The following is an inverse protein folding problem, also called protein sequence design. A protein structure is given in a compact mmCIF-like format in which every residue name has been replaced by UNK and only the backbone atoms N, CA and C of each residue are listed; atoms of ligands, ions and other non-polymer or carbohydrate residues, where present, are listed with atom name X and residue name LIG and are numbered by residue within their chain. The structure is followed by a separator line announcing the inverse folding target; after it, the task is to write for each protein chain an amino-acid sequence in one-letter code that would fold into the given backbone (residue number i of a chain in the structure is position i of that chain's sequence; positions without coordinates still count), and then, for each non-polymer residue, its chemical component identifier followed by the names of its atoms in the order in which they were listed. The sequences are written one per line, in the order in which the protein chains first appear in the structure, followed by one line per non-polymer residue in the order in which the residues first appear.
data_IF_720237943445
#
_entry.id   IF_720237943445
#
_cell.length_a   1.000
_cell.length_b   1.000
_cell.length_c   1.000
_cell.angle_alpha   90.00
_cell.angle_beta   90.00
_cell.angle_gamma   90.00
#
_symmetry.space_group_name_H-M   'P 1'
#
loop_
_entity.id
_entity.type
_entity.pdbx_description
1 polymer ?
#
# COMPACT_ATOMS: atom_id res chain seq x y z
N UNK A 1 15.75 18.50 36.67
CA UNK A 1 14.46 18.33 36.35
C UNK A 1 14.68 16.67 36.24
N UNK A 2 13.97 16.20 36.49
CA UNK A 2 14.07 14.67 36.84
C UNK A 2 13.46 14.38 35.24
N UNK A 3 14.57 13.44 34.75
CA UNK A 3 14.54 12.89 33.33
C UNK A 3 13.31 12.04 33.94
N UNK A 4 12.17 11.68 33.42
CA UNK A 4 10.97 11.22 33.22
C UNK A 4 11.23 9.94 32.75
N UNK A 5 11.76 8.87 32.94
CA UNK A 5 11.97 7.39 32.08
C UNK A 5 10.75 7.27 31.59
N UNK A 6 10.74 7.56 30.13
CA UNK A 6 9.74 6.98 29.67
C UNK A 6 9.18 6.03 29.97
N UNK A 7 8.14 5.21 30.13
CA UNK A 7 7.11 4.14 30.27
C UNK A 7 7.51 2.97 28.99
N UNK A 8 8.14 2.20 29.19
CA UNK A 8 8.42 1.39 28.51
C UNK A 8 7.15 0.31 27.47
N UNK A 9 6.72 0.49 26.13
CA UNK A 9 5.32 -0.18 25.41
C UNK A 9 5.34 -1.88 25.91
N UNK A 10 4.37 -1.53 26.43
CA UNK A 10 3.76 -3.13 27.24
C UNK A 10 3.10 -3.80 25.82
N UNK A 11 2.73 -5.19 26.26
CA UNK A 11 2.23 -5.88 24.88
C UNK A 11 0.90 -5.34 24.78
N UNK A 12 0.21 -4.94 25.85
CA UNK A 12 -0.77 -4.42 25.97
C UNK A 12 -1.38 -3.53 24.34
N UNK A 13 -0.14 -2.39 25.28
CA UNK A 13 -0.37 -1.12 23.94
C UNK A 13 -0.05 -1.48 22.61
N UNK A 14 0.84 -2.34 22.42
CA UNK A 14 0.47 -3.33 20.99
C UNK A 14 -0.44 -3.29 20.65
N UNK A 15 -1.42 -4.08 21.55
CA UNK A 15 -2.77 -4.90 20.91
C UNK A 15 -3.95 -2.98 20.70
N UNK A 16 -3.34 -2.19 21.61
CA UNK A 16 -4.21 -0.94 21.44
C UNK A 16 -3.92 -0.33 20.18
N UNK A 17 -2.91 -0.22 19.66
CA UNK A 17 -1.83 0.23 18.64
C UNK A 17 -2.72 0.06 17.24
N UNK A 18 -2.69 -1.80 17.69
CA UNK A 18 -2.97 -2.77 16.14
C UNK A 18 -4.87 -2.32 15.87
N UNK A 19 -5.15 -2.23 17.07
CA UNK A 19 -6.62 -1.79 17.18
C UNK A 19 -7.45 -0.27 16.33
N UNK A 20 -6.18 0.67 16.77
CA UNK A 20 -6.15 1.83 16.27
C UNK A 20 -5.93 2.13 14.77
N UNK A 21 -4.70 1.08 14.47
CA UNK A 21 -4.38 0.67 12.59
C UNK A 21 -5.49 -0.15 12.08
N UNK A 22 -6.46 -0.89 12.60
CA UNK A 22 -7.55 -1.99 11.54
C UNK A 22 -8.69 -0.57 11.65
N UNK A 23 -9.08 0.40 12.85
CA UNK A 23 -9.99 1.04 12.71
C UNK A 23 -9.86 2.14 11.69
N UNK A 24 -8.14 2.52 11.67
CA UNK A 24 -8.23 3.79 10.49
C UNK A 24 -8.62 3.12 8.99
N UNK A 25 -7.74 1.55 9.01
CA UNK A 25 -8.11 1.09 7.86
C UNK A 25 -9.40 0.89 7.29
N UNK A 26 -10.14 0.73 8.34
CA UNK A 26 -12.23 0.45 8.08
C UNK A 26 -12.68 1.84 8.00
N UNK A 27 -12.04 2.82 8.03
CA UNK A 27 -12.34 4.15 7.98
C UNK A 27 -11.78 4.90 6.45
N UNK A 28 -10.54 4.23 6.26
CA UNK A 28 -10.37 4.90 4.80
C UNK A 28 -11.04 3.55 3.88
N UNK A 29 -11.18 2.75 3.87
CA UNK A 29 -11.89 1.68 3.21
C UNK A 29 -13.58 2.29 2.89
N UNK A 30 -14.36 2.92 3.80
CA UNK A 30 -15.29 3.39 3.75
C UNK A 30 -15.26 4.72 3.33
N UNK A 31 -14.10 5.51 3.52
CA UNK A 31 -14.20 6.75 2.52
C UNK A 31 -13.75 6.12 0.79
N UNK A 32 -13.21 5.66 0.81
CA UNK A 32 -12.82 5.18 -0.57
C UNK A 32 -14.07 4.98 -1.52
N UNK A 33 -14.58 3.71 -0.96
CA UNK A 33 -15.94 3.47 -1.21
C UNK A 33 -17.00 4.88 -1.73
N UNK A 34 -16.75 5.60 -0.50
CA UNK A 34 -17.49 6.95 -0.68
C UNK A 34 -17.14 7.76 -1.98
N UNK A 35 -16.34 8.20 -1.91
CA UNK A 35 -15.17 8.76 -2.90
C UNK A 35 -15.48 8.40 -4.24
N UNK A 36 -16.42 7.28 -4.82
CA UNK A 36 -16.28 6.65 -5.99
C UNK A 36 -17.79 6.74 -6.10
N UNK A 37 -18.31 6.42 -5.21
CA UNK A 37 -19.82 6.44 -5.53
C UNK A 37 -20.10 7.89 -5.66
N UNK A 38 -19.24 9.13 -4.90
CA UNK A 38 -19.76 10.71 -5.39
C UNK A 38 -19.57 10.76 -6.69
N UNK A 39 -17.93 10.43 -7.45
CA UNK A 39 -17.65 10.50 -8.53
C UNK A 39 -18.73 10.22 -9.60
N UNK A 40 -19.13 8.76 -9.39
CA UNK A 40 -20.20 8.05 -9.98
C UNK A 40 -21.56 8.89 -10.18
N UNK A 41 -22.03 9.46 -8.83
CA UNK A 41 -22.71 10.87 -8.52
C UNK A 41 -23.02 12.03 -10.04
N UNK A 42 -21.76 12.74 -9.20
CA UNK A 42 -20.79 13.77 -10.20
C UNK A 42 -21.24 13.93 -11.79
N UNK A 43 -20.83 12.86 -12.19
CA UNK A 43 -21.01 12.16 -13.86
C UNK A 43 -22.13 12.10 -14.32
N UNK A 44 -23.09 11.31 -13.55
CA UNK A 44 -24.54 11.06 -13.61
C UNK A 44 -24.89 12.88 -13.51
N UNK A 45 -24.97 13.25 -12.66
CA UNK A 45 -25.75 14.59 -12.56
C UNK A 45 -24.99 15.78 -13.87
N UNK A 46 -23.52 15.59 -14.05
CA UNK A 46 -23.16 16.59 -15.58
C UNK A 46 -23.68 16.15 -16.60
N UNK A 47 -24.12 14.94 -16.96
CA UNK A 47 -24.93 14.66 -17.86
C UNK A 47 -26.16 15.05 -17.92
N UNK A 48 -26.85 14.92 -16.80
CA UNK A 48 -28.31 15.41 -17.09
C UNK A 48 -28.15 17.21 -16.95
N UNK A 49 -27.55 17.80 -16.34
CA UNK A 49 -26.94 19.26 -16.67
C UNK A 49 -27.02 19.53 -18.08
N UNK A 50 -26.50 18.84 -18.91
CA UNK A 50 -25.89 18.60 -20.14
C UNK A 50 -27.29 18.87 -20.90
N UNK A 51 -27.81 17.59 -20.77
CA UNK A 51 -29.38 16.98 -21.50
C UNK A 51 -30.37 18.36 -21.00
N UNK A 52 -30.53 18.75 -19.93
CA UNK A 52 -31.18 20.68 -19.73
C UNK A 52 -30.81 21.74 -20.56
N UNK A 53 -29.54 21.94 -20.58
CA UNK A 53 -28.76 22.73 -21.60
C UNK A 53 -29.44 22.89 -22.85
N UNK A 54 -29.48 21.08 -23.19
CA UNK A 54 -29.81 21.06 -25.04
C UNK A 54 -31.38 21.24 -25.01
N UNK A 55 -32.11 21.20 -23.95
CA UNK A 55 -33.60 21.28 -24.01
C UNK A 55 -33.71 22.52 -23.67
N UNK A 56 -32.90 23.64 -23.34
CA UNK A 56 -33.09 24.82 -22.65
C UNK A 56 -34.13 25.05 -21.67
N UNK A 57 -34.18 23.88 -20.75
CA UNK A 57 -34.77 23.95 -19.58
C UNK A 57 -33.40 24.43 -18.45
N UNK A 58 -33.79 25.77 -18.20
CA UNK A 58 -32.31 26.32 -17.57
C UNK A 58 -32.53 26.42 -15.93
N UNK A 59 -33.76 26.48 -15.43
CA UNK A 59 -34.46 25.80 -14.26
C UNK A 59 -33.42 24.16 -13.89
N UNK A 60 -33.74 23.75 -14.29
CA UNK A 60 -33.30 22.13 -14.35
C UNK A 60 -32.23 22.29 -14.32
N UNK A 61 -31.07 22.87 -15.74
CA UNK A 61 -29.61 22.62 -15.52
C UNK A 61 -29.13 24.23 -14.73
N UNK A 62 -30.01 24.83 -13.69
CA UNK A 62 -28.84 25.17 -12.75
C UNK A 62 -29.18 24.67 -11.38
N UNK A 63 -30.11 23.62 -11.34
CA UNK A 63 -30.50 22.88 -9.74
C UNK A 63 -29.24 21.48 -10.00
N UNK A 64 -29.63 21.14 -11.10
CA UNK A 64 -28.31 20.19 -11.26
C UNK A 64 -26.64 20.65 -11.58
N UNK A 65 -26.68 22.25 -11.64
CA UNK A 65 -25.34 22.80 -11.14
C UNK A 65 -25.00 22.73 -10.01
N UNK A 66 -25.96 22.93 -9.03
CA UNK A 66 -26.15 22.99 -7.31
C UNK A 66 -25.83 21.99 -6.67
N UNK A 67 -26.18 20.83 -7.62
CA UNK A 67 -25.89 19.55 -6.37
C UNK A 67 -24.57 18.83 -7.49
N UNK A 68 -24.05 19.28 -8.67
CA UNK A 68 -22.99 19.03 -8.60
C UNK A 68 -21.89 19.87 -7.89
N UNK A 69 -21.92 21.38 -7.46
CA UNK A 69 -21.39 22.03 -6.16
C UNK A 69 -21.37 21.45 -5.27
N UNK A 70 -22.45 20.89 -4.87
CA UNK A 70 -22.56 20.11 -3.47
C UNK A 70 -21.67 19.06 -3.49
N UNK A 71 -21.98 18.20 -3.91
CA UNK A 71 -20.93 17.08 -4.54
C UNK A 71 -19.44 17.25 -4.35
N UNK A 72 -19.07 17.88 -5.13
CA UNK A 72 -17.50 18.08 -5.30
C UNK A 72 -17.28 19.01 -3.94
N UNK A 73 -18.12 19.60 -3.19
CA UNK A 73 -17.82 20.34 -1.57
C UNK A 73 -17.48 18.50 -0.68
N UNK A 74 -18.61 18.21 -0.85
CA UNK A 74 -18.53 16.22 -0.38
C UNK A 74 -17.25 15.94 -0.13
N UNK A 75 -17.05 15.46 -1.77
CA UNK A 75 -15.69 14.92 -2.31
C UNK A 75 -14.24 15.58 -2.00
N UNK A 76 -14.37 16.94 -1.77
CA UNK A 76 -13.27 17.61 -1.07
C UNK A 76 -12.63 17.43 -0.02
N UNK A 77 -13.90 17.25 1.61
CA UNK A 77 -13.84 16.72 2.38
C UNK A 77 -13.59 14.84 2.28
N UNK A 78 -14.57 14.39 1.92
CA UNK A 78 -14.10 12.98 2.07
C UNK A 78 -12.48 12.46 1.55
N UNK A 79 -11.81 12.97 0.79
CA UNK A 79 -10.62 12.87 -0.15
C UNK A 79 -9.71 13.60 1.08
N UNK A 80 -9.86 14.52 1.76
CA UNK A 80 -8.83 15.22 2.79
C UNK A 80 -8.96 14.60 4.21
N UNK A 81 -10.29 13.79 4.40
CA UNK A 81 -9.82 13.08 5.40
C UNK A 81 -9.98 11.38 5.27
N UNK A 82 -10.00 11.52 3.92
CA UNK A 82 -9.23 9.92 3.68
C UNK A 82 -7.69 10.12 3.51
N UNK A 83 -7.00 11.16 3.04
CA UNK A 83 -5.19 11.41 3.34
C UNK A 83 -4.90 11.63 5.13
N UNK A 84 -5.44 12.00 5.91
CA UNK A 84 -5.51 12.24 7.08
C UNK A 84 -5.48 10.93 7.77
N UNK A 85 -6.61 10.05 7.19
CA UNK A 85 -6.52 8.60 7.90
C UNK A 85 -5.04 7.86 7.18
N UNK A 86 -4.99 7.93 6.13
CA UNK A 86 -3.25 7.45 5.49
C UNK A 86 -2.77 7.85 6.39
N UNK A 87 -2.46 9.26 6.41
CA UNK A 87 -1.73 9.33 7.23
C UNK A 87 -0.71 8.99 8.69
N UNK A 88 -2.32 9.08 9.59
CA UNK A 88 -2.11 8.44 10.74
C UNK A 88 -1.54 6.91 10.64
N UNK A 89 -2.35 6.36 9.94
CA UNK A 89 -2.45 4.72 9.69
C UNK A 89 -0.53 4.60 9.37
N UNK A 90 -0.37 5.26 8.56
CA UNK A 90 1.50 4.61 8.51
C UNK A 90 2.36 5.36 9.81
N UNK A 91 2.08 6.83 10.09
CA UNK A 91 2.35 6.72 11.44
C UNK A 91 2.33 5.66 12.83
N UNK A 92 0.79 5.45 13.05
CA UNK A 92 0.88 4.34 13.82
C UNK A 92 1.34 3.03 13.10
N UNK A 93 1.66 2.70 12.30
CA UNK A 93 2.40 1.42 11.88
C UNK A 93 3.43 1.29 11.92
N UNK A 94 5.11 2.98 12.03
CA UNK A 94 6.06 3.11 12.27
C UNK A 94 6.28 2.82 13.89
N UNK A 95 5.18 3.34 14.31
CA UNK A 95 5.39 3.46 15.90
C UNK A 95 5.04 1.76 16.29
N UNK A 96 4.36 1.38 15.74
CA UNK A 96 4.78 -0.26 15.77
C UNK A 96 5.93 -0.60 15.71
N UNK A 97 6.11 -1.16 14.84
CA UNK A 97 7.83 -1.17 14.02
C UNK A 97 8.59 -1.21 15.06
N UNK A 98 8.85 0.28 15.31
CA UNK A 98 9.65 0.81 16.57
C UNK A 98 9.80 0.12 17.34
N UNK A 99 8.82 -0.14 18.24
CA UNK A 99 8.31 -0.92 19.52
C UNK A 99 8.45 -2.66 19.39
N UNK A 100 8.28 -3.16 17.99
CA UNK A 100 8.83 -4.75 17.89
C UNK A 100 10.25 -4.45 17.91
N UNK A 101 10.47 -4.12 17.37
CA UNK A 101 12.04 -4.05 17.50
C UNK A 101 12.80 -3.67 18.48
N UNK A 102 12.05 -2.70 19.61
CA UNK A 102 12.55 -2.67 20.83
C UNK A 102 12.23 -3.74 21.95
N UNK A 103 11.36 -4.22 21.77
CA UNK A 103 11.04 -5.74 22.23
C UNK A 103 12.11 -7.19 21.72
N UNK A 104 12.65 -6.78 20.39
CA UNK A 104 13.75 -7.60 20.31
C UNK A 104 14.74 -7.43 20.55
N UNK A 105 15.23 -6.39 20.80
CA UNK A 105 17.00 -6.19 20.68
C UNK A 105 16.87 -5.77 22.35
N UNK A 106 16.31 -5.18 22.82
CA UNK A 106 16.32 -4.95 24.81
C UNK A 106 16.63 -5.73 25.38
N UNK A 107 16.06 -7.10 25.37
CA UNK A 107 16.72 -8.02 26.31
C UNK A 107 17.89 -8.64 25.90
N UNK A 108 18.31 -9.22 24.66
CA UNK A 108 19.63 -9.08 24.23
C UNK A 108 20.84 -8.24 24.63
N UNK A 109 20.52 -6.48 25.03
CA UNK A 109 21.15 -5.78 25.38
C UNK A 109 21.57 -5.66 26.88
N UNK A 110 20.42 -5.89 27.85
CA UNK A 110 20.25 -6.65 29.01
C UNK A 110 21.47 -7.77 29.32
N UNK A 111 21.47 -8.86 27.85
CA UNK A 111 22.19 -9.97 28.13
C UNK A 111 23.31 -9.44 28.00
N UNK A 112 23.55 -8.69 27.15
CA UNK A 112 25.09 -7.89 26.67
C UNK A 112 25.86 -8.17 28.35
N UNK A 113 24.96 -6.97 29.31
CA UNK A 113 25.44 -6.22 30.54
C UNK A 113 25.82 -7.65 31.04
N UNK A 114 25.31 -8.68 31.60
CA UNK A 114 25.67 -10.04 32.38
C UNK A 114 26.51 -10.70 31.76
N UNK A 115 26.52 -10.94 30.20
CA UNK A 115 28.16 -11.36 29.96
C UNK A 115 29.04 -11.24 30.16
N UNK A 116 28.97 -9.33 29.93
CA UNK A 116 30.47 -8.52 30.12
C UNK A 116 30.73 -8.63 31.51
N UNK A 117 29.99 -8.33 32.47
CA UNK A 117 30.38 -8.89 33.97
C UNK A 117 30.74 -10.04 33.97
N UNK A 118 30.53 -11.04 33.31
CA UNK A 118 31.09 -12.63 33.84
C UNK A 118 32.46 -12.60 33.18
N UNK A 119 33.09 -12.20 32.11
CA UNK A 119 33.78 -12.01 31.23
C UNK A 119 34.93 -11.13 31.83
N UNK A 120 34.32 -10.19 32.80
CA UNK A 120 35.78 -9.32 33.54
C UNK A 120 37.02 -10.26 34.10
N UNK A 121 36.04 -11.44 34.72
CA UNK A 121 37.81 -12.25 35.74
C UNK A 121 38.56 -12.47 34.48
N UNK A 122 38.62 -12.76 33.75
CA UNK A 122 39.19 -13.26 32.55
C UNK A 122 39.91 -12.59 30.79
N UNK A 123 38.94 -11.36 30.46
CA UNK A 123 39.00 -10.08 29.57
C UNK A 123 38.93 -9.07 29.82
N UNK A 124 39.88 -8.38 30.77
CA UNK A 124 39.60 -6.87 31.36
C UNK A 124 39.38 -6.32 30.51
N UNK A 125 40.28 -6.25 29.08
CA UNK A 125 40.80 -5.42 27.96
C UNK A 125 39.42 -5.08 27.16
N UNK A 126 38.48 -6.45 27.35
CA UNK A 126 37.49 -6.00 26.32
C UNK A 126 36.45 -5.20 26.86
N UNK A 127 36.43 -5.22 28.35
CA UNK A 127 34.79 -4.68 29.56
C UNK A 127 34.69 -3.37 28.53
N UNK A 128 35.83 -2.40 28.48
CA UNK A 128 35.29 -0.84 28.29
C UNK A 128 34.54 -0.85 26.52
N UNK A 129 35.11 -1.66 25.65
CA UNK A 129 34.86 -1.65 24.24
C UNK A 129 33.16 -2.05 24.53
N UNK A 130 33.00 -3.45 25.08
CA UNK A 130 31.23 -4.26 25.73
C UNK A 130 30.31 -2.76 26.46
N UNK A 131 31.28 -2.49 27.35
CA UNK A 131 30.29 -1.24 28.11
C UNK A 131 30.27 0.39 26.86
N UNK A 132 30.73 0.51 26.01
CA UNK A 132 30.87 1.52 25.05
C UNK A 132 29.49 1.08 24.03
N UNK A 133 29.83 -0.19 23.13
CA UNK A 133 28.61 -0.71 22.67
C UNK A 133 27.35 -0.31 23.37
N UNK A 134 27.30 -1.55 24.60
CA UNK A 134 25.94 -1.28 25.38
C UNK A 134 25.19 0.58 25.53
N UNK A 135 26.14 1.29 25.94
CA UNK A 135 26.00 2.48 26.06
C UNK A 135 25.39 3.65 24.81
N UNK A 136 25.90 2.78 23.86
CA UNK A 136 25.51 3.73 22.79
C UNK A 136 24.51 2.87 21.97
N UNK A 137 23.71 1.27 22.28
CA UNK A 137 22.78 0.82 21.56
C UNK A 137 21.94 1.11 22.83
N UNK A 138 22.05 1.86 23.65
CA UNK A 138 21.15 1.62 24.95
C UNK A 138 20.71 3.61 24.71
N UNK A 139 21.86 4.67 23.87
CA UNK A 139 21.24 5.92 23.54
C UNK A 139 20.59 6.12 22.43
N UNK A 140 20.86 4.77 21.51
CA UNK A 140 20.08 4.99 20.60
C UNK A 140 18.40 4.33 20.63
N UNK A 141 18.65 3.38 21.47
CA UNK A 141 17.31 2.53 22.11
C UNK A 141 16.34 4.15 22.71
N UNK A 142 16.79 4.87 23.37
CA UNK A 142 16.10 5.65 24.47
C UNK A 142 15.80 6.69 23.37
N UNK A 143 16.41 7.44 22.49
CA UNK A 143 16.56 8.54 21.47
C UNK A 143 14.95 7.57 20.58
N UNK A 144 14.85 6.47 20.48
CA UNK A 144 13.29 5.86 19.98
C UNK A 144 12.58 5.82 21.11
N UNK A 145 12.43 6.76 21.90
CA UNK A 145 10.90 6.77 22.82
C UNK A 145 10.05 7.24 22.51
N UNK A 146 8.64 6.62 22.13
CA UNK A 146 7.72 7.06 21.61
C UNK A 146 7.35 8.61 21.69
N UNK A 147 7.63 9.00 22.70
CA UNK A 147 7.18 10.68 23.40
C UNK A 147 7.85 12.02 22.45
N UNK A 148 9.44 11.10 22.46
CA UNK A 148 10.92 11.67 21.52
C UNK A 148 10.28 11.35 20.38
N UNK A 149 9.69 10.39 19.65
CA UNK A 149 9.81 10.08 18.55
C UNK A 149 8.54 10.99 18.10
N UNK A 150 7.52 10.91 18.65
CA UNK A 150 6.15 12.28 18.70
C UNK A 150 6.21 13.42 18.35
N UNK A 151 7.43 13.88 19.42
CA UNK A 151 7.95 15.58 19.31
C UNK A 151 8.96 15.42 18.18
N UNK A 152 9.60 14.64 17.70
CA UNK A 152 10.28 14.72 16.58
C UNK A 152 9.74 14.68 15.37
N UNK A 153 8.52 13.82 15.20
CA UNK A 153 7.70 13.93 14.60
C UNK A 153 7.11 14.57 14.31
N UNK A 154 6.55 15.85 15.14
CA UNK A 154 6.23 17.02 14.93
C UNK A 154 7.11 17.97 14.53
N UNK A 155 8.32 18.24 14.80
CA UNK A 155 9.30 18.75 14.70
C UNK A 155 9.75 18.35 13.16
N UNK A 156 9.95 16.68 12.68
CA UNK A 156 9.95 16.33 11.26
C UNK A 156 8.88 16.63 10.58
N UNK A 157 7.39 16.87 11.25
CA UNK A 157 6.44 17.52 10.01
C UNK A 157 6.46 19.08 9.54
N UNK A 158 7.17 19.73 10.78
CA UNK A 158 7.87 21.05 9.85
C UNK A 158 9.26 20.57 9.48
N UNK A 159 9.79 19.87 9.21
CA UNK A 159 11.20 19.55 7.84
C UNK A 159 11.21 18.64 7.44
N UNK A 160 10.28 17.81 7.90
CA UNK A 160 9.54 16.52 6.49
C UNK A 160 8.29 17.06 5.73
N UNK A 161 8.36 18.40 5.96
CA UNK A 161 8.11 19.23 4.90
C UNK A 161 8.72 19.73 3.94
N UNK A 162 10.19 19.76 4.14
CA UNK A 162 11.13 19.92 3.12
C UNK A 162 11.53 18.73 3.01
N UNK A 163 11.61 17.45 3.59
CA UNK A 163 12.49 16.47 3.30
C UNK A 163 11.02 15.20 2.43
N UNK A 164 10.09 14.73 3.22
CA UNK A 164 8.94 14.68 2.01
C UNK A 164 8.81 15.57 0.97
N UNK A 165 9.03 16.36 0.66
CA UNK A 165 8.71 17.69 -0.31
C UNK A 165 9.80 17.31 -1.34
N UNK A 166 11.20 16.80 -0.65
CA UNK A 166 12.13 16.54 -1.32
C UNK A 166 11.71 15.21 -2.50
N UNK A 167 11.88 14.20 -1.15
CA UNK A 167 11.76 13.16 -1.77
C UNK A 167 9.98 12.79 -2.62
N UNK A 168 8.96 13.66 -2.42
CA UNK A 168 7.84 13.71 -3.52
C UNK A 168 8.23 14.48 -4.64
N UNK A 169 9.02 15.04 -5.07
CA UNK A 169 9.63 16.35 -5.88
C UNK A 169 10.61 15.35 -6.61
N UNK A 170 11.18 14.14 -6.23
CA UNK A 170 11.90 13.41 -6.45
C UNK A 170 11.59 12.27 -7.25
N UNK A 171 10.79 11.85 -6.40
CA UNK A 171 9.53 10.65 -6.94
C UNK A 171 8.65 11.28 -8.15
N UNK A 172 8.21 12.30 -7.72
CA UNK A 172 7.59 12.99 -8.87
C UNK A 172 8.27 13.53 -10.50
N UNK A 173 9.33 13.95 -9.98
CA UNK A 173 10.46 14.00 -11.40
C UNK A 173 10.36 12.93 -11.88
N UNK A 174 10.88 11.69 -11.29
CA UNK A 174 10.87 10.33 -11.92
C UNK A 174 9.83 9.67 -12.69
N UNK A 175 8.67 10.04 -11.72
CA UNK A 175 7.24 9.25 -12.75
C UNK A 175 6.94 9.75 -13.86
N UNK A 176 7.55 11.53 -13.63
CA UNK A 176 7.35 12.57 -15.45
C UNK A 176 8.17 12.21 -16.36
N UNK A 177 9.74 11.63 -15.89
CA UNK A 177 10.97 11.46 -16.74
C UNK A 177 10.14 9.98 -17.03
N UNK A 178 9.91 8.79 -16.75
CA UNK A 178 9.53 7.56 -16.78
C UNK A 178 8.08 7.63 -18.04
N UNK A 179 6.79 8.76 -17.88
CA UNK A 179 5.85 9.21 -18.37
C UNK A 179 6.47 9.74 -19.67
N UNK A 180 7.46 10.43 -20.18
CA UNK A 180 7.95 11.36 -20.90
C UNK A 180 8.59 10.31 -21.73
N UNK A 181 9.47 9.29 -21.28
CA UNK A 181 10.22 8.26 -22.26
C UNK A 181 9.27 6.92 -22.87
N UNK A 182 7.74 7.01 -22.21
CA UNK A 182 7.42 6.35 -23.04
C UNK A 182 6.71 7.08 -24.27
N UNK A 183 6.29 8.03 -24.40
CA UNK A 183 6.21 8.82 -25.34
C UNK A 183 6.74 9.34 -26.32
N UNK A 184 8.38 8.82 -25.83
CA UNK A 184 9.44 9.12 -27.02
C UNK A 184 10.09 7.70 -27.58
N UNK A 185 9.84 6.88 -27.21
CA UNK A 185 10.23 5.52 -27.97
C UNK A 185 9.65 5.55 -29.52
N UNK A 186 10.77 5.80 -30.27
CA UNK A 186 10.75 5.66 -31.93
C UNK A 186 10.43 3.83 -32.21
N UNK A 187 8.84 3.86 -32.59
CA UNK A 187 8.64 2.47 -33.36
C UNK A 187 10.15 1.76 -33.64
N UNK A 188 10.28 0.80 -33.50
CA UNK A 188 11.25 -0.03 -34.47
C UNK A 188 11.04 -0.13 -35.10
N UNK A 189 12.77 0.38 -36.05
CA UNK A 189 12.24 0.71 -37.40
C UNK A 189 11.66 -0.68 -38.22
N UNK A 190 10.40 -0.28 -39.18
CA UNK A 190 9.59 -1.25 -39.84
C UNK A 190 10.86 -1.91 -40.92
N UNK A 191 11.66 -3.08 -41.08
CA UNK A 191 12.17 -3.31 -41.99
C UNK A 191 11.74 -3.43 -43.00
N UNK A 192 11.58 -2.74 -44.17
CA UNK A 192 11.13 -2.88 -45.58
C UNK A 192 11.40 -3.94 -46.03
N UNK A 193 10.71 -5.39 -46.06
CA UNK A 193 10.73 -6.34 -46.71
C UNK A 193 10.31 -6.07 -47.64
N UNK A 194 10.80 -5.89 -49.13
CA UNK A 194 10.85 -5.62 -49.97
C UNK A 194 10.03 -5.93 -50.89
N UNK A 195 9.39 -5.32 -51.71
CA UNK A 195 8.24 -5.05 -52.73
C UNK A 195 7.87 -6.17 -53.81
N UNK A 196 7.39 -7.32 -53.42
CA UNK A 196 6.24 -7.57 -55.07
C UNK A 196 4.84 -8.31 -54.35
N UNK A 197 4.14 -9.00 -55.16
CA UNK A 197 3.23 -7.95 -56.45
C UNK A 197 1.68 -8.20 -55.91
N UNK A 198 1.10 -6.91 -56.20
CA UNK A 198 -0.97 -7.42 -56.13
C UNK A 198 -1.38 -8.53 -56.57
N UNK A 199 -2.20 -9.38 -56.71
CA UNK A 199 -3.43 -9.56 -57.07
C UNK A 199 -4.72 -8.99 -56.48
N UNK A 200 -5.73 -8.14 -57.40
CA UNK A 200 -7.03 -8.19 -56.91
C UNK A 200 -7.73 -9.40 -57.02
N UNK A 201 -8.58 -9.16 -55.60
CA UNK A 201 -9.91 -9.85 -56.01
C UNK A 201 -10.94 -8.95 -54.74
N UNK A 202 -12.04 -9.44 -54.98
CA UNK A 202 -12.83 -8.83 -54.09
C UNK A 202 -13.41 -9.12 -52.64
N UNK A 203 -14.11 -8.08 -52.12
CA UNK A 203 -14.33 -8.26 -50.43
C UNK A 203 -15.21 -8.98 -49.94
N UNK A 204 -15.44 -10.25 -48.32
CA UNK A 204 -16.18 -10.44 -47.89
C UNK A 204 -15.83 -10.00 -46.65
N UNK A 205 -17.02 -10.10 -45.88
CA UNK A 205 -17.53 -10.23 -44.36
C UNK A 205 -17.14 -9.98 -43.58
N UNK A 206 -17.34 -8.86 -42.31
CA UNK A 206 -17.33 -8.53 -41.17
C UNK A 206 -16.88 -9.62 -39.97
N UNK A 207 -16.19 -10.40 -40.01
CA UNK A 207 -15.86 -11.34 -38.49
C UNK A 207 -15.87 -10.32 -37.15
N UNK A 208 -16.03 -10.20 -36.11
CA UNK A 208 -16.48 -9.96 -35.07
C UNK A 208 -15.02 -9.61 -34.33
N UNK A 209 -14.40 -8.24 -34.09
CA UNK A 209 -13.02 -8.42 -33.63
C UNK A 209 -13.30 -8.75 -31.89
N UNK A 210 -12.15 -9.69 -31.70
CA UNK A 210 -12.24 -10.21 -30.63
C UNK A 210 -11.43 -9.14 -30.08
N UNK A 211 -12.05 -8.63 -28.80
CA UNK A 211 -11.41 -7.74 -28.32
C UNK A 211 -10.53 -8.59 -27.17
N UNK A 212 -8.71 -8.66 -27.05
CA UNK A 212 -7.94 -8.96 -26.08
C UNK A 212 -7.80 -7.71 -25.16
N UNK A 213 -8.24 -7.82 -23.74
CA UNK A 213 -8.66 -7.38 -22.96
C UNK A 213 -7.17 -7.64 -22.20
N UNK A 214 -5.96 -6.71 -22.54
CA UNK A 214 -4.91 -6.87 -21.91
C UNK A 214 -4.49 -6.48 -20.64
N UNK A 215 -4.90 -7.32 -19.38
CA UNK A 215 -4.34 -6.49 -18.24
C UNK A 215 -3.15 -5.88 -17.94
N UNK A 216 -2.59 -4.93 -18.11
CA UNK A 216 -1.55 -4.12 -17.67
C UNK A 216 -0.89 -4.56 -16.48
N UNK A 217 -0.48 -5.34 -16.19
CA UNK A 217 0.98 -5.40 -14.71
C UNK A 217 0.49 -6.07 -13.47
N UNK A 218 0.74 -7.37 -13.87
CA UNK A 218 1.33 -8.08 -12.51
C UNK A 218 2.14 -9.28 -12.76
N UNK A 219 3.78 -9.61 -12.71
CA UNK A 219 4.52 -10.90 -12.87
C UNK A 219 3.62 -12.07 -13.09
N UNK A 220 4.01 -12.50 -14.64
CA UNK A 220 3.27 -13.36 -15.04
C UNK A 220 3.89 -14.77 -14.20
N UNK A 221 3.50 -15.32 -13.23
CA UNK A 221 3.76 -16.50 -12.31
C UNK A 221 3.00 -17.42 -13.25
N UNK A 222 3.80 -18.22 -13.24
CA UNK A 222 3.44 -19.84 -13.74
C UNK A 222 2.22 -20.04 -12.66
N UNK A 223 0.92 -21.03 -13.59
CA UNK A 223 0.32 -21.20 -12.74
C UNK A 223 0.45 -22.00 -11.46
N UNK A 224 1.43 -22.82 -11.71
CA UNK A 224 2.02 -23.87 -10.64
C UNK A 224 2.98 -22.74 -9.59
N UNK A 225 3.60 -21.73 -9.82
CA UNK A 225 4.03 -20.75 -9.22
C UNK A 225 2.99 -20.34 -8.16
N UNK A 226 1.94 -20.10 -8.77
CA UNK A 226 0.63 -19.40 -7.75
C UNK A 226 0.20 -20.74 -6.61
N UNK A 227 0.27 -22.02 -7.53
CA UNK A 227 0.05 -23.04 -6.47
C UNK A 227 0.47 -23.43 -5.60
N UNK A 228 2.03 -23.23 -5.82
CA UNK A 228 2.72 -23.33 -4.78
C UNK A 228 2.53 -22.13 -3.70
N UNK A 229 2.48 -20.59 -4.12
CA UNK A 229 2.69 -19.96 -2.87
C UNK A 229 1.54 -19.70 -2.51
N UNK A 230 -0.01 -20.29 -3.27
CA UNK A 230 -1.10 -20.51 -2.20
C UNK A 230 -0.62 -21.51 -1.07
N UNK A 231 -0.05 -22.51 -1.41
CA UNK A 231 -0.20 -23.69 -0.31
C UNK A 231 0.55 -23.13 0.78
N UNK A 232 1.79 -22.84 0.25
CA UNK A 232 2.43 -21.71 1.65
C UNK A 232 1.79 -20.97 2.30
N UNK A 233 1.10 -20.22 1.95
CA UNK A 233 -0.24 -19.03 2.44
C UNK A 233 -0.99 -19.66 3.27
N UNK A 234 -1.90 -20.93 2.63
CA UNK A 234 -2.38 -21.89 3.92
C UNK A 234 -2.23 -22.50 4.86
N UNK A 235 -0.59 -23.06 4.85
CA UNK A 235 0.03 -23.46 5.64
C UNK A 235 0.25 -22.35 7.04
N UNK A 236 0.56 -20.91 6.48
CA UNK A 236 1.29 -20.54 7.48
C UNK A 236 -0.33 -19.60 7.98
N UNK A 237 -1.72 -19.66 7.52
CA UNK A 237 -2.84 -19.10 7.94
C UNK A 237 -3.52 -20.02 8.43
N UNK A 238 -3.17 -20.97 8.69
CA UNK A 238 -3.76 -22.08 9.76
C UNK A 238 -4.56 -22.30 9.04
N UNK A 239 -4.92 -22.69 7.98
CA UNK A 239 -6.16 -23.36 7.45
C UNK A 239 -7.55 -22.07 7.27
N UNK A 240 -7.64 -21.40 7.51
CA UNK A 240 -8.65 -20.27 7.34
C UNK A 240 -8.10 -18.92 6.43
N UNK A 241 -8.78 -18.90 5.00
CA UNK A 241 -8.59 -17.96 4.12
C UNK A 241 -9.46 -16.92 3.61
N UNK A 242 -9.39 -15.53 3.98
CA UNK A 242 -9.70 -14.59 2.99
C UNK A 242 -9.23 -14.42 1.68
N UNK A 243 -10.14 -14.61 0.35
CA UNK A 243 -9.70 -14.85 -0.80
C UNK A 243 -9.26 -13.18 -0.96
N UNK A 244 -10.03 -12.24 -0.86
CA UNK A 244 -10.03 -10.67 -1.24
C UNK A 244 -8.22 -10.47 0.16
N UNK A 245 -7.98 -10.96 0.61
CA UNK A 245 -6.71 -10.55 1.26
C UNK A 245 -5.63 -11.53 0.71
N UNK A 246 -5.69 -12.50 0.60
CA UNK A 246 -4.87 -13.26 0.11
C UNK A 246 -4.32 -12.90 -1.54
N UNK A 247 -5.82 -12.65 -2.54
CA UNK A 247 -5.28 -11.87 -3.55
C UNK A 247 -4.40 -10.89 -3.70
N UNK A 248 -4.93 -9.64 -2.73
CA UNK A 248 -4.21 -8.71 -1.96
C UNK A 248 -2.43 -9.11 -1.71
N UNK A 249 -2.18 -9.62 -0.74
CA UNK A 249 -0.96 -10.22 -0.14
C UNK A 249 -0.11 -10.79 -1.15
N UNK A 250 -0.63 -11.66 -2.40
CA UNK A 250 0.22 -12.56 -3.51
C UNK A 250 -0.02 -12.00 -4.48
N UNK A 251 -0.54 -10.73 -4.68
CA UNK A 251 -0.44 -9.58 -5.85
C UNK A 251 -1.26 -10.31 -7.02
N UNK A 252 -2.07 -11.35 -7.07
CA UNK A 252 -3.22 -12.11 -7.34
C UNK A 252 -4.32 -11.27 -8.12
N UNK A 253 -5.04 -11.78 -9.40
CA UNK A 253 -7.04 -11.83 -9.33
C UNK A 253 -7.47 -12.37 -8.16
N UNK A 254 -8.40 -12.08 -8.05
CA UNK A 254 -9.29 -12.80 -6.96
C UNK A 254 -10.22 -13.98 -7.74
N UNK A 255 -9.44 -13.71 -9.13
CA UNK A 255 -10.09 -15.06 -9.91
C UNK A 255 -8.94 -16.08 -10.14
N UNK A 256 -7.95 -15.52 -10.26
CA UNK A 256 -6.70 -16.48 -10.59
C UNK A 256 -6.53 -17.06 -8.99
N UNK A 257 -6.98 -16.73 -7.97
CA UNK A 257 -6.83 -17.43 -6.37
C UNK A 257 -7.79 -18.31 -6.17
N UNK A 258 -8.86 -18.53 -6.75
CA UNK A 258 -10.16 -19.10 -7.11
C UNK A 258 -9.45 -20.29 -8.00
N UNK A 259 -9.05 -19.97 -9.26
CA UNK A 259 -8.60 -20.95 -10.12
C UNK A 259 -8.16 -21.76 -9.49
N UNK A 260 -6.89 -21.12 -8.88
CA UNK A 260 -5.95 -22.13 -8.11
C UNK A 260 -6.17 -23.06 -6.76
N UNK A 261 -7.21 -22.43 -6.22
CA UNK A 261 -7.84 -23.20 -5.38
C UNK A 261 -8.24 -24.27 -5.90
N UNK A 262 -9.25 -23.79 -6.70
CA UNK A 262 -10.15 -25.60 -7.37
C UNK A 262 -9.02 -26.38 -7.71
N UNK A 263 -7.90 -26.21 -8.56
CA UNK A 263 -6.99 -27.15 -9.08
C UNK A 263 -6.41 -27.79 -8.04
N UNK A 264 -6.30 -27.01 -7.02
CA UNK A 264 -5.19 -27.60 -5.31
C UNK A 264 -6.20 -28.47 -5.03
N UNK A 265 -7.44 -28.05 -4.96
CA UNK A 265 -8.51 -28.94 -4.54
C UNK A 265 -8.95 -30.55 -5.15
N UNK A 266 -8.69 -30.31 -6.59
CA UNK A 266 -9.38 -31.41 -7.81
C UNK A 266 -7.86 -32.30 -7.43
N UNK A 267 -6.59 -31.63 -7.37
CA UNK A 267 -5.22 -32.61 -7.03
C UNK A 267 -5.48 -32.99 -5.97
N UNK A 268 -6.29 -32.84 -4.91
CA UNK A 268 -6.59 -33.45 -3.04
C UNK A 268 -5.10 -32.38 -2.43
N UNK A 269 -4.66 -31.83 -2.96
CA UNK A 269 -3.70 -31.14 -1.92
C UNK A 269 -4.27 -29.82 -1.11
N UNK A 270 -5.38 -29.63 -0.91
CA UNK A 270 -6.65 -28.89 -0.09
C UNK A 270 -8.06 -29.45 -0.11
N UNK A 271 -8.37 -29.41 1.06
CA UNK A 271 -9.85 -29.70 1.24
C UNK A 271 -10.88 -28.74 1.80
N UNK A 272 -11.72 -28.12 0.62
CA UNK A 272 -12.76 -26.57 1.16
C UNK A 272 -13.67 -27.15 1.82
N UNK A 273 -13.74 -26.26 2.92
CA UNK A 273 -14.99 -26.82 3.97
C UNK A 273 -15.66 -25.59 4.17
N UNK A 274 -16.84 -25.38 3.53
CA UNK A 274 -17.28 -23.97 3.33
C UNK A 274 -17.75 -23.47 2.12
N UNK A 275 -18.90 -24.15 1.55
CA UNK A 275 -19.99 -23.67 1.04
C UNK A 275 -21.27 -23.55 1.94
#
# INVERSE_FOLDING_TARGET
MRSRRARRPTPQDLKALNTAIISLTRIENKLARRIISLENEEKKYVELCKEAMKKRDLLGARTYASYIASIRASLKVCKTCAAYALEMKVKLVCYREMITIWQDIGPSLRTLEDVANKVKGFLPWLLEDLREFQDMASSIMDSLNPEEVVRSISVLESSLSSSSKEVFEEIRKATLIEANVDEFLPSPPEQELGEAPKPSHEPPEREPITVSLSYDGAYAMSPEEIDEALLSYIREAGGRINMARCAKELGLSIDDVRKSLNRLAENGRIRIRGL
#
